data_IF_534813367460
#
_entry.id   IF_534813367460
#
_cell.length_a   1.000
_cell.length_b   1.000
_cell.length_c   1.000
_cell.angle_alpha   90.00
_cell.angle_beta   90.00
_cell.angle_gamma   90.00
#
_symmetry.space_group_name_H-M   'P 1'
#
loop_
_entity.id
_entity.type
_entity.pdbx_description
1 polymer ?
#
# COMPACT_ATOMS: atom_id res chain seq x y z
N UNK A 1 -29.28 9.82 -0.16
CA UNK A 1 -29.15 10.77 1.07
C UNK A 1 -27.62 10.88 1.24
N UNK A 2 -27.14 12.52 1.71
CA UNK A 2 -26.22 13.16 1.75
C UNK A 2 -25.06 12.48 2.50
N UNK A 3 -24.95 11.21 2.68
CA UNK A 3 -24.02 10.68 3.59
C UNK A 3 -23.02 9.89 2.49
N UNK A 4 -22.12 10.98 2.14
CA UNK A 4 -21.04 10.14 1.71
C UNK A 4 -19.85 10.14 2.73
N UNK A 5 -19.21 8.77 2.66
CA UNK A 5 -18.24 8.31 3.50
C UNK A 5 -17.08 9.34 3.86
N UNK A 6 -16.81 10.43 2.88
CA UNK A 6 -15.98 11.26 2.81
C UNK A 6 -15.67 12.37 3.17
N UNK A 7 -17.30 12.74 3.82
CA UNK A 7 -17.75 13.94 4.71
C UNK A 7 -17.17 14.22 6.01
N UNK A 8 -16.06 13.18 6.95
CA UNK A 8 -15.56 13.57 7.49
C UNK A 8 -14.73 12.53 8.02
N UNK A 9 -13.50 12.65 8.28
CA UNK A 9 -11.99 11.82 9.12
C UNK A 9 -13.09 11.07 9.65
N UNK A 10 -13.60 11.50 10.97
CA UNK A 10 -14.40 10.15 12.00
C UNK A 10 -15.36 9.75 11.09
N UNK A 11 -16.04 10.00 10.28
CA UNK A 11 -16.88 9.03 9.29
C UNK A 11 -16.24 8.11 8.30
N UNK A 12 -15.39 8.51 7.53
CA UNK A 12 -14.39 7.45 6.99
C UNK A 12 -13.96 6.46 7.35
N UNK A 13 -13.26 6.59 8.83
CA UNK A 13 -12.74 5.72 10.00
C UNK A 13 -13.49 4.88 10.33
N UNK A 14 -14.71 5.35 10.63
CA UNK A 14 -15.94 4.81 11.08
C UNK A 14 -16.27 3.86 9.82
N UNK A 15 -16.58 3.92 9.22
CA UNK A 15 -16.51 3.32 8.03
C UNK A 15 -16.10 2.14 6.94
N UNK A 16 -14.83 2.98 7.34
CA UNK A 16 -13.48 1.49 7.47
C UNK A 16 -13.65 0.45 8.67
N UNK A 17 -13.46 0.98 9.49
CA UNK A 17 -13.18 0.19 10.84
C UNK A 17 -14.62 -0.84 10.58
N UNK A 18 -15.45 -0.48 10.70
CA UNK A 18 -16.98 -1.36 10.12
C UNK A 18 -16.85 -2.41 9.62
N UNK A 19 -16.32 -2.15 8.24
CA UNK A 19 -16.19 -2.54 7.26
C UNK A 19 -15.25 -4.02 8.03
N UNK A 20 -14.12 -3.87 8.29
CA UNK A 20 -12.96 -4.78 8.68
C UNK A 20 -14.17 -5.71 9.40
N UNK A 21 -14.35 -5.39 10.72
CA UNK A 21 -15.13 -6.02 11.89
C UNK A 21 -16.70 -6.74 10.97
N UNK A 22 -17.14 -6.25 10.49
CA UNK A 22 -17.89 -6.80 9.51
C UNK A 22 -17.74 -8.60 8.55
N UNK A 23 -16.35 -8.08 8.12
CA UNK A 23 -15.89 -9.34 7.68
C UNK A 23 -15.59 -10.82 8.41
N UNK A 24 -15.32 -10.11 9.82
CA UNK A 24 -14.93 -11.12 11.06
C UNK A 24 -16.50 -11.76 11.58
N UNK A 25 -17.35 -11.20 11.41
CA UNK A 25 -18.65 -11.50 11.87
C UNK A 25 -19.36 -13.16 11.19
N UNK A 26 -18.99 -12.98 9.54
CA UNK A 26 -19.21 -14.34 9.05
C UNK A 26 -18.56 -15.56 9.17
N UNK A 27 -19.52 -16.77 9.52
CA UNK A 27 -18.86 -17.88 10.03
C UNK A 27 -18.29 -19.07 9.48
N UNK A 28 -18.24 -18.41 7.67
CA UNK A 28 -17.38 -18.91 6.74
C UNK A 28 -16.08 -18.10 6.25
N UNK A 29 -15.62 -17.59 7.18
CA UNK A 29 -14.27 -16.50 6.97
C UNK A 29 -13.18 -16.99 6.66
N UNK A 30 -12.37 -16.87 5.07
CA UNK A 30 -11.98 -17.81 4.73
C UNK A 30 -10.38 -17.17 4.89
N UNK A 31 -8.79 -17.70 4.54
CA UNK A 31 -7.82 -17.31 5.36
C UNK A 31 -7.27 -16.34 4.76
N UNK A 32 -7.58 -15.56 3.83
CA UNK A 32 -7.87 -14.43 3.38
C UNK A 32 -7.91 -12.99 3.82
N UNK A 33 -9.15 -13.75 4.38
CA UNK A 33 -10.09 -12.24 5.00
C UNK A 33 -9.34 -12.47 6.54
N UNK A 34 -8.96 -13.28 6.95
CA UNK A 34 -8.49 -13.28 8.40
C UNK A 34 -7.39 -13.19 8.53
N UNK A 35 -6.15 -13.28 7.44
CA UNK A 35 -5.04 -12.54 7.36
C UNK A 35 -5.02 -11.18 7.08
N UNK A 36 -6.18 -10.42 6.23
CA UNK A 36 -6.56 -9.27 5.99
C UNK A 36 -6.62 -8.55 7.66
N UNK A 37 -7.69 -8.82 8.07
CA UNK A 37 -8.08 -8.23 9.49
C UNK A 37 -6.82 -8.40 10.47
N UNK A 38 -6.28 -9.84 10.56
CA UNK A 38 -4.63 -9.46 11.17
C UNK A 38 -4.11 -8.50 11.17
N UNK A 39 -3.69 -8.37 9.58
CA UNK A 39 -2.70 -7.59 9.13
C UNK A 39 -3.36 -5.99 9.60
N UNK A 40 -4.84 -5.73 9.14
CA UNK A 40 -5.07 -4.22 9.75
C UNK A 40 -5.11 -4.01 10.95
N UNK A 41 -5.42 -5.17 11.94
CA UNK A 41 -5.22 -5.29 13.57
C UNK A 41 -3.88 -4.69 13.98
N UNK A 42 -3.32 -5.31 13.56
CA UNK A 42 -1.54 -5.58 14.10
C UNK A 42 -1.23 -4.35 13.39
N UNK A 43 -1.78 -2.99 12.80
CA UNK A 43 -1.49 -2.25 12.13
C UNK A 43 -2.07 -0.89 13.29
N UNK A 44 -2.59 -1.11 13.35
CA UNK A 44 -4.26 -0.30 14.31
C UNK A 44 -4.51 -0.79 15.45
N UNK A 45 -3.99 -0.02 16.99
CA UNK A 45 -4.46 0.05 18.18
C UNK A 45 -5.76 0.14 18.52
N UNK A 46 -6.41 0.91 17.51
CA UNK A 46 -8.02 0.86 17.50
C UNK A 46 -8.65 -0.64 17.17
N UNK A 47 -8.35 -0.97 15.54
CA UNK A 47 -8.84 -1.90 15.08
C UNK A 47 -8.76 -3.39 16.03
N UNK A 48 -7.37 -3.73 15.94
CA UNK A 48 -6.67 -4.28 17.40
C UNK A 48 -7.08 -4.55 18.78
N UNK A 49 -7.80 -3.30 19.45
CA UNK A 49 -8.32 -3.08 20.62
C UNK A 49 -10.04 -3.79 20.42
N UNK A 50 -10.50 -3.71 19.79
CA UNK A 50 -11.63 -4.12 19.28
C UNK A 50 -11.84 -5.82 18.25
N UNK A 51 -10.81 -6.07 17.91
CA UNK A 51 -10.53 -7.27 16.77
C UNK A 51 -10.20 -8.41 17.98
N UNK A 52 -9.36 -8.33 18.52
CA UNK A 52 -8.21 -8.99 19.63
C UNK A 52 -9.11 -10.11 19.96
N UNK A 53 -10.38 -10.08 20.11
CA UNK A 53 -10.79 -11.00 21.02
C UNK A 53 -11.54 -12.35 20.31
N UNK A 54 -11.69 -11.86 19.32
CA UNK A 54 -12.62 -12.44 18.15
C UNK A 54 -11.90 -13.04 17.44
N UNK A 55 -10.67 -12.59 16.88
CA UNK A 55 -9.46 -12.98 16.14
C UNK A 55 -8.56 -13.94 16.83
N UNK A 56 -8.77 -14.12 17.64
CA UNK A 56 -8.10 -15.09 18.80
C UNK A 56 -8.94 -16.40 18.77
N UNK A 57 -10.50 -16.30 18.86
CA UNK A 57 -11.45 -17.60 18.81
C UNK A 57 -11.47 -17.87 16.98
N UNK A 58 -11.45 -17.51 16.30
CA UNK A 58 -11.29 -17.32 14.95
C UNK A 58 -9.90 -18.61 14.60
N UNK A 59 -8.34 -17.76 15.24
CA UNK A 59 -7.51 -18.50 14.88
C UNK A 59 -7.70 -19.43 15.59
N UNK A 60 -7.84 -19.92 16.34
CA UNK A 60 -8.00 -21.18 17.49
C UNK A 60 -8.47 -22.23 16.79
N UNK A 61 -9.84 -21.38 15.93
CA UNK A 61 -10.95 -22.63 15.41
C UNK A 61 -10.00 -23.11 13.37
N UNK A 62 -9.18 -22.11 13.39
CA UNK A 62 -8.56 -22.04 11.74
C UNK A 62 -7.22 -23.46 12.19
N UNK A 63 -6.89 -23.16 13.25
CA UNK A 63 -5.61 -23.97 13.82
C UNK A 63 -6.07 -25.36 13.88
N UNK A 64 -7.09 -25.69 14.29
CA UNK A 64 -7.91 -26.80 14.99
C UNK A 64 -8.60 -27.26 13.65
N UNK A 65 -9.49 -26.25 12.78
CA UNK A 65 -9.56 -27.12 11.37
C UNK A 65 -8.32 -27.54 10.47
N UNK A 66 -7.50 -26.66 10.00
CA UNK A 66 -6.45 -27.09 9.67
C UNK A 66 -5.92 -28.19 10.13
N UNK A 67 -5.10 -28.39 11.50
CA UNK A 67 -4.99 -29.40 12.10
C UNK A 67 -5.40 -31.14 11.75
N UNK A 68 -6.81 -31.03 11.68
CA UNK A 68 -8.06 -31.97 10.99
C UNK A 68 -7.81 -32.39 9.61
N UNK A 69 -7.84 -31.18 9.34
CA UNK A 69 -7.64 -31.44 7.72
C UNK A 69 -6.07 -32.37 7.05
N UNK A 70 -5.00 -31.79 7.94
CA UNK A 70 -3.58 -32.53 7.29
C UNK A 70 -3.96 -33.78 8.43
N UNK A 71 -3.89 -34.70 9.22
CA UNK A 71 -4.29 -35.35 9.76
C UNK A 71 -4.87 -36.73 9.06
N UNK A 72 -6.17 -36.03 8.76
CA UNK A 72 -6.98 -37.13 8.55
C UNK A 72 -6.94 -37.35 7.17
N UNK A 73 -6.37 -36.43 6.83
CA UNK A 73 -6.33 -36.47 5.37
C UNK A 73 -7.67 -36.96 4.57
N UNK A 74 -9.28 -36.48 4.48
CA UNK A 74 -10.26 -36.80 4.32
C UNK A 74 -10.89 -35.95 3.14
N UNK A 75 -9.80 -35.95 2.03
CA UNK A 75 -10.51 -36.00 1.03
C UNK A 75 -11.19 -33.98 0.73
N UNK A 76 -11.28 -33.37 1.16
CA UNK A 76 -11.03 -31.95 0.90
C UNK A 76 -9.84 -31.58 0.81
N UNK A 77 -9.56 -31.09 -0.52
CA UNK A 77 -8.11 -30.41 -1.23
C UNK A 77 -8.55 -28.75 -0.56
N UNK A 78 -7.36 -28.79 0.30
CA UNK A 78 -7.19 -26.93 1.25
C UNK A 78 -7.20 -25.99 -0.24
N UNK A 79 -8.22 -25.34 -0.33
CA UNK A 79 -8.58 -24.67 -1.85
C UNK A 79 -8.12 -23.17 -1.18
N UNK A 80 -6.88 -22.94 -0.18
CA UNK A 80 -6.57 -21.53 0.27
C UNK A 80 -5.13 -21.40 -0.47
N UNK A 81 -5.02 -19.95 -0.82
CA UNK A 81 -3.74 -19.73 -1.62
C UNK A 81 -2.06 -19.92 -0.57
N UNK A 82 -1.55 -20.24 -1.94
CA UNK A 82 -0.14 -20.89 -0.77
C UNK A 82 0.77 -19.79 -0.36
N UNK A 83 0.38 -18.57 -0.74
CA UNK A 83 0.53 -17.34 0.05
C UNK A 83 -0.19 -17.22 1.75
N UNK A 84 -1.49 -17.57 1.20
CA UNK A 84 -2.10 -17.14 2.63
C UNK A 84 -2.02 -18.41 3.59
N UNK A 85 -2.07 -19.69 3.53
CA UNK A 85 -1.43 -20.83 3.75
C UNK A 85 0.18 -20.63 4.84
N UNK A 86 0.95 -20.39 3.98
CA UNK A 86 2.29 -20.13 4.26
C UNK A 86 2.38 -18.79 5.33
N UNK A 87 1.65 -18.16 5.31
CA UNK A 87 1.52 -16.78 6.40
C UNK A 87 1.09 -17.08 7.99
N UNK A 88 -0.16 -18.07 7.52
CA UNK A 88 -0.69 -18.31 8.77
C UNK A 88 -0.27 -19.45 9.88
N UNK A 89 0.78 -20.48 8.89
CA UNK A 89 1.33 -21.13 9.43
C UNK A 89 2.64 -20.39 9.96
N UNK A 90 3.15 -19.55 9.73
CA UNK A 90 4.23 -18.90 10.58
C UNK A 90 3.18 -17.85 11.58
N UNK A 91 2.28 -17.62 11.36
CA UNK A 91 1.48 -17.39 12.63
C UNK A 91 1.69 -18.34 13.72
N UNK A 92 0.96 -19.40 13.57
CA UNK A 92 1.05 -20.58 14.17
C UNK A 92 1.96 -20.69 14.92
N UNK A 93 3.31 -20.97 13.73
CA UNK A 93 4.74 -21.12 14.47
C UNK A 93 5.35 -20.39 15.21
N UNK A 94 5.23 -19.07 15.38
CA UNK A 94 5.36 -18.05 16.14
C UNK A 94 4.95 -17.57 17.65
N UNK A 95 3.54 -18.13 17.25
CA UNK A 95 2.83 -18.53 18.64
C UNK A 95 1.98 -16.77 18.54
N UNK A 96 0.57 -17.11 18.75
CA UNK A 96 -0.59 -15.62 18.70
C UNK A 96 -0.12 -14.64 19.98
N UNK A 97 0.06 -15.08 21.08
CA UNK A 97 0.94 -14.31 22.30
C UNK A 97 1.73 -13.55 21.51
N UNK A 98 3.02 -14.01 20.75
CA UNK A 98 3.87 -13.58 20.75
C UNK A 98 4.07 -12.37 19.22
N UNK A 99 2.96 -12.26 18.55
CA UNK A 99 2.56 -11.09 18.09
C UNK A 99 3.07 -10.02 18.33
N UNK A 100 3.70 -9.41 17.25
CA UNK A 100 3.71 -7.77 18.07
C UNK A 100 3.18 -6.95 16.93
N UNK A 101 2.64 -5.71 17.12
CA UNK A 101 1.86 -4.58 16.30
C UNK A 101 2.91 -4.25 15.80
N UNK A 102 2.92 -3.27 14.50
CA UNK A 102 3.64 -2.53 13.54
C UNK A 102 4.52 -1.48 14.52
N UNK A 103 5.93 -1.82 14.70
CA UNK A 103 6.82 -0.98 15.08
C UNK A 103 7.15 0.06 13.80
N UNK A 104 7.52 1.31 14.76
CA UNK A 104 7.92 2.53 14.30
C UNK A 104 8.64 3.45 14.36
N UNK A 105 10.02 3.39 14.34
CA UNK A 105 11.32 4.57 14.96
C UNK A 105 10.98 5.61 13.83
N UNK A 106 11.75 6.37 14.15
CA UNK A 106 12.69 7.75 13.41
C UNK A 106 14.34 7.76 13.28
N UNK A 107 14.93 7.96 12.05
CA UNK A 107 16.33 7.83 12.05
C UNK A 107 16.35 8.94 10.92
N UNK A 108 17.06 10.18 11.75
CA UNK A 108 16.92 12.06 11.34
C UNK A 108 15.92 12.46 10.58
N UNK A 109 15.80 11.84 9.37
CA UNK A 109 14.72 12.62 8.90
C UNK A 109 13.91 11.57 7.94
N UNK A 110 14.68 10.23 8.59
CA UNK A 110 13.57 9.01 7.61
C UNK A 110 12.42 8.67 8.95
N UNK A 111 11.67 7.81 8.34
CA UNK A 111 10.42 6.79 8.93
C UNK A 111 11.20 5.26 8.71
N UNK A 112 11.51 4.49 9.67
CA UNK A 112 11.48 2.96 9.75
C UNK A 112 10.58 2.23 10.51
N UNK A 113 9.73 1.46 9.68
CA UNK A 113 8.72 0.52 10.00
C UNK A 113 8.93 -0.74 10.28
N UNK A 114 9.17 -1.54 10.67
CA UNK A 114 8.63 -3.01 11.10
C UNK A 114 7.40 -3.91 11.25
N UNK A 115 6.74 -4.19 9.78
CA UNK A 115 5.05 -4.99 9.98
C UNK A 115 5.51 -6.28 10.22
N UNK A 116 5.46 -7.07 10.54
CA UNK A 116 5.71 -8.37 11.39
C UNK A 116 4.60 -9.46 10.51
N UNK A 117 3.32 -9.64 10.18
CA UNK A 117 2.73 -10.08 9.79
C UNK A 117 2.87 -10.04 8.04
N UNK A 118 3.77 -8.40 8.02
CA UNK A 118 3.77 -8.05 6.27
C UNK A 118 5.31 -9.18 6.18
N UNK A 119 5.91 -8.79 7.59
CA UNK A 119 7.41 -9.84 6.99
C UNK A 119 7.14 -11.36 7.05
N UNK A 120 5.80 -11.80 6.63
CA UNK A 120 5.90 -13.27 6.73
C UNK A 120 5.47 -13.57 5.05
N UNK A 121 4.84 -12.41 4.75
CA UNK A 121 4.83 -12.34 2.88
C UNK A 121 6.02 -13.32 2.42
N UNK A 122 6.14 -14.24 0.92
CA UNK A 122 7.14 -14.46 0.40
C UNK A 122 7.56 -13.27 -0.18
N UNK A 123 9.11 -12.87 -0.05
CA UNK A 123 9.49 -11.64 -1.05
C UNK A 123 9.32 -11.57 -2.34
N UNK A 124 8.35 -11.20 -3.12
CA UNK A 124 7.96 -10.88 -4.47
C UNK A 124 9.39 -10.52 -4.85
N UNK A 125 9.00 -11.06 -5.98
CA UNK A 125 10.27 -11.31 -8.06
C UNK A 125 10.43 -9.84 -7.68
N UNK A 126 11.04 -9.11 -6.98
CA UNK A 126 11.62 -7.85 -6.97
C UNK A 126 12.46 -7.73 -8.25
N UNK A 127 13.17 -8.87 -8.38
CA UNK A 127 13.90 -9.68 -9.43
C UNK A 127 13.84 -9.56 -11.13
N UNK A 128 12.20 -9.29 -11.37
CA UNK A 128 11.72 -9.39 -12.52
C UNK A 128 12.21 -8.14 -13.26
N UNK A 129 12.96 -8.29 -14.56
CA UNK A 129 13.71 -6.77 -15.25
C UNK A 129 12.26 -6.57 -15.98
N UNK A 130 11.70 -4.80 -15.67
CA UNK A 130 10.94 -4.59 -16.42
C UNK A 130 11.42 -3.85 -17.68
N UNK A 131 10.51 -3.77 -19.23
CA UNK A 131 11.52 -3.04 -20.36
C UNK A 131 10.86 -1.65 -20.36
N UNK A 132 9.76 -1.21 -19.82
CA UNK A 132 8.69 -0.41 -20.09
C UNK A 132 7.89 0.42 -18.91
N UNK A 133 7.21 1.23 -19.17
CA UNK A 133 6.45 2.38 -17.76
C UNK A 133 4.86 1.76 -18.49
N UNK A 134 4.65 0.58 -19.42
CA UNK A 134 3.35 0.14 -19.78
C UNK A 134 3.02 -1.35 -20.06
N UNK A 135 2.42 -1.73 -19.65
CA UNK A 135 1.84 -3.02 -20.31
C UNK A 135 0.36 -2.85 -20.47
N UNK A 136 -0.38 -3.30 -21.57
CA UNK A 136 -1.71 -3.52 -21.25
C UNK A 136 -2.41 -4.89 -19.90
N UNK A 137 -3.40 -4.56 -20.28
CA UNK A 137 -4.44 -5.09 -19.29
C UNK A 137 -4.71 -6.41 -19.42
N UNK A 138 -4.34 -7.41 -18.32
CA UNK A 138 -4.33 -8.36 -18.75
C UNK A 138 -5.55 -9.58 -17.18
N UNK A 139 -6.62 -9.79 -17.69
CA UNK A 139 -7.42 -10.33 -16.70
C UNK A 139 -7.05 -11.50 -16.59
N UNK A 140 -6.04 -12.10 -16.67
CA UNK A 140 -5.76 -14.12 -16.12
C UNK A 140 -4.81 -13.52 -14.80
N UNK A 141 -4.25 -11.94 -15.23
CA UNK A 141 -3.43 -11.76 -13.77
C UNK A 141 -4.20 -11.41 -13.06
N UNK A 142 -3.73 -10.76 -11.81
CA UNK A 142 -4.35 -9.99 -10.44
C UNK A 142 -4.62 -8.90 -11.19
N UNK A 143 -6.28 -8.80 -10.54
CA UNK A 143 -7.02 -7.20 -10.98
C UNK A 143 -8.26 -7.30 -9.94
N UNK A 144 -8.99 -6.03 -9.81
CA UNK A 144 -9.67 -5.40 -9.04
C UNK A 144 -11.17 -6.35 -9.44
N UNK A 145 -11.38 -7.05 -10.93
CA UNK A 145 -12.06 -7.51 -11.07
C UNK A 145 -12.76 -9.36 -10.90
N UNK A 146 -11.38 -9.57 -10.13
CA UNK A 146 -11.72 -10.98 -9.89
C UNK A 146 -12.28 -11.03 -8.41
N UNK A 147 -13.33 -12.02 -8.76
CA UNK A 147 -14.81 -12.20 -7.74
C UNK A 147 -14.39 -12.56 -6.32
N UNK A 148 -13.32 -13.14 -6.14
CA UNK A 148 -12.56 -13.47 -4.84
C UNK A 148 -12.46 -12.13 -4.14
N UNK A 149 -11.99 -10.99 -4.87
CA UNK A 149 -12.06 -9.24 -4.33
C UNK A 149 -13.15 -8.84 -4.60
N UNK A 150 -14.37 -9.13 -4.25
CA UNK A 150 -15.60 -8.43 -3.98
C UNK A 150 -15.96 -8.43 -2.64
N UNK A 151 -15.29 -9.01 -1.77
CA UNK A 151 -15.31 -9.33 -0.33
C UNK A 151 -14.39 -8.54 0.28
N UNK A 152 -13.31 -7.71 -0.56
CA UNK A 152 -12.11 -7.06 0.39
C UNK A 152 -12.68 -5.30 -0.33
N UNK A 153 -13.83 -5.06 -1.40
CA UNK A 153 -14.71 -3.37 -1.92
C UNK A 153 -14.78 -3.39 -0.48
N UNK A 154 -14.73 -2.13 -0.02
CA UNK A 154 -15.33 -1.48 1.61
C UNK A 154 -16.78 -0.40 0.97
N UNK A 155 -16.32 0.06 -0.55
CA UNK A 155 -17.32 1.37 -0.78
C UNK A 155 -17.07 1.29 -2.32
N UNK A 156 -18.20 1.18 -2.88
CA UNK A 156 -18.47 2.00 -4.24
C UNK A 156 -19.88 2.42 -4.91
N UNK A 157 -19.13 3.55 -5.74
CA UNK A 157 -20.22 4.80 -6.38
C UNK A 157 -19.28 5.62 -7.09
N UNK A 158 -20.42 6.70 -7.71
CA UNK A 158 -19.72 7.86 -7.99
C UNK A 158 -19.40 8.89 -6.81
N UNK A 159 -18.09 9.28 -7.31
CA UNK A 159 -17.35 10.39 -6.38
C UNK A 159 -16.28 11.34 -7.53
N UNK A 160 -16.87 12.80 -7.34
CA UNK A 160 -16.54 13.77 -8.71
C UNK A 160 -16.71 13.52 -9.71
N UNK A 161 -17.93 12.81 -10.21
CA UNK A 161 -17.85 12.17 -11.59
C UNK A 161 -17.59 10.87 -12.22
N UNK A 162 -16.47 10.48 -11.85
CA UNK A 162 -16.02 8.60 -11.72
C UNK A 162 -16.71 8.21 -10.74
N UNK A 163 -16.76 6.74 -11.48
CA UNK A 163 -17.38 5.72 -10.73
C UNK A 163 -15.69 4.76 -10.12
N UNK A 164 -16.11 4.81 -9.13
CA UNK A 164 -14.56 4.35 -7.96
C UNK A 164 -14.77 2.91 -7.22
N UNK A 165 -14.25 2.34 -6.81
CA UNK A 165 -14.23 1.11 -6.11
C UNK A 165 -13.01 1.63 -5.08
N UNK A 166 -13.25 1.24 -3.78
CA UNK A 166 -12.35 1.10 -2.64
C UNK A 166 -12.27 0.19 -2.21
N UNK A 167 -10.83 -0.44 -2.19
CA UNK A 167 -10.59 -1.96 -1.57
C UNK A 167 -9.41 -1.69 -0.25
N UNK A 168 -9.75 -2.69 0.48
CA UNK A 168 -8.42 -2.71 1.69
C UNK A 168 -7.69 -3.20 1.22
N UNK A 169 -6.51 -2.45 1.79
CA UNK A 169 -5.02 -3.53 1.43
C UNK A 169 -4.88 -4.23 2.34
N UNK A 170 -4.66 -5.66 1.71
CA UNK A 170 -4.55 -6.45 2.53
C UNK A 170 -3.76 -6.43 3.99
N UNK A 171 -1.93 -5.80 3.38
CA UNK A 171 -1.36 -5.64 4.24
C UNK A 171 -0.48 -4.15 3.99
N UNK A 172 -1.51 -3.48 5.45
CA UNK A 172 -1.55 -1.80 5.29
C UNK A 172 -0.04 -1.41 5.39
N UNK A 173 0.59 -0.39 5.29
CA UNK A 173 2.16 0.58 5.56
C UNK A 173 1.65 1.57 5.87
N UNK A 174 0.24 2.08 5.72
CA UNK A 174 0.43 3.84 6.25
C UNK A 174 -1.76 3.53 7.09
N UNK A 175 -1.15 4.56 7.64
CA UNK A 175 -2.69 4.91 8.35
C UNK A 175 -3.82 4.69 7.53
N UNK A 176 -5.17 3.56 6.99
CA UNK A 176 -6.21 3.67 6.09
C UNK A 176 -5.57 3.28 5.13
N UNK A 177 -5.10 2.27 5.17
CA UNK A 177 -4.28 2.35 3.60
C UNK A 177 -5.38 1.21 2.85
N UNK A 178 -6.04 2.20 2.34
CA UNK A 178 -6.91 1.61 1.23
C UNK A 178 -6.98 1.42 -0.57
N UNK A 179 -7.18 0.79 -1.81
CA UNK A 179 -7.04 1.27 -3.08
C UNK A 179 -7.75 1.58 -3.87
N UNK A 180 -7.48 2.70 -4.29
CA UNK A 180 -8.69 3.51 -5.21
C UNK A 180 -8.02 3.13 -6.33
N UNK A 181 -9.93 1.89 -6.88
CA UNK A 181 -9.85 1.86 -8.63
C UNK A 181 -10.42 3.08 -8.86
N UNK A 182 -10.08 3.88 -10.03
CA UNK A 182 -11.09 4.71 -10.88
C UNK A 182 -11.91 3.77 -12.21
N UNK A 183 -13.25 4.13 -12.23
CA UNK A 183 -13.54 3.06 -13.41
C UNK A 183 -13.08 1.44 -13.51
N UNK A 184 -13.26 0.86 -12.75
CA UNK A 184 -12.99 -0.27 -12.48
C UNK A 184 -13.09 -1.27 -13.73
N UNK A 185 -14.56 -1.13 -13.95
CA UNK A 185 -15.14 -1.72 -14.97
C UNK A 185 -14.42 -1.87 -16.43
N UNK A 186 -13.96 -0.47 -16.89
CA UNK A 186 -12.82 -0.20 -17.98
C UNK A 186 -12.19 -0.70 -18.33
N UNK A 187 -11.08 -1.85 -17.04
CA UNK A 187 -10.47 -2.43 -17.29
C UNK A 187 -8.93 -1.81 -17.59
N UNK A 188 -8.80 -0.71 -16.93
CA UNK A 188 -7.62 0.53 -17.52
C UNK A 188 -6.30 -0.05 -16.60
N UNK A 189 -4.63 -0.34 -18.11
CA UNK A 189 -3.60 -0.88 -17.70
C UNK A 189 -3.49 -0.16 -16.33
N UNK A 190 -2.60 -0.21 -15.70
CA UNK A 190 -1.72 0.33 -14.38
C UNK A 190 -0.81 1.25 -15.33
N UNK A 191 -1.34 2.18 -16.18
CA UNK A 191 -0.85 3.44 -16.92
C UNK A 191 -1.67 4.57 -16.22
N UNK A 192 -1.19 5.48 -15.93
CA UNK A 192 -1.98 6.78 -15.45
C UNK A 192 -1.73 8.04 -16.86
N UNK A 193 -3.43 8.15 -17.27
CA UNK A 193 -3.69 9.10 -18.15
C UNK A 193 -3.40 10.21 -17.73
N UNK A 194 -3.84 11.72 -18.46
CA UNK A 194 -3.88 12.50 -17.91
C UNK A 194 -5.44 13.36 -17.51
N UNK A 195 -6.38 12.70 -17.41
CA UNK A 195 -7.61 12.04 -16.96
C UNK A 195 -7.80 11.88 -15.51
N UNK A 196 -6.81 11.18 -15.62
CA UNK A 196 -7.02 10.22 -14.19
C UNK A 196 -5.65 10.88 -13.07
N UNK A 197 -4.77 11.81 -13.87
CA UNK A 197 -3.90 12.65 -12.82
C UNK A 197 -4.80 13.42 -12.22
N UNK A 198 -5.32 14.87 -13.16
CA UNK A 198 -5.90 15.55 -12.87
C UNK A 198 -7.98 15.57 -12.09
N UNK A 199 -8.07 14.00 -12.39
CA UNK A 199 -9.04 13.69 -11.26
C UNK A 199 -8.36 13.28 -9.92
N UNK A 200 -7.48 12.57 -9.57
CA UNK A 200 -6.90 12.20 -8.46
C UNK A 200 -6.53 13.81 -7.48
N UNK A 201 -5.83 14.50 -8.55
CA UNK A 201 -5.19 15.62 -7.97
C UNK A 201 -6.71 16.72 -7.34
N UNK A 202 -7.80 16.61 -8.44
CA UNK A 202 -9.11 17.33 -7.94
C UNK A 202 -9.61 16.64 -6.56
N UNK A 203 -9.53 15.20 -6.53
CA UNK A 203 -10.21 14.89 -5.64
C UNK A 203 -9.72 14.66 -3.76
N UNK A 204 -8.07 14.67 -4.13
CA UNK A 204 -7.09 15.32 -3.21
C UNK A 204 -7.60 16.41 -2.43
N UNK A 205 -7.22 17.34 -3.34
CA UNK A 205 -8.01 19.02 -2.99
C UNK A 205 -9.17 19.07 -2.47
N UNK A 206 -10.39 18.27 -2.69
CA UNK A 206 -11.99 18.41 -2.41
C UNK A 206 -12.08 17.27 -0.78
N UNK A 207 -11.43 16.79 -0.83
CA UNK A 207 -11.31 15.30 0.20
C UNK A 207 -10.62 15.51 1.15
N UNK A 208 -9.45 16.46 1.14
CA UNK A 208 -8.50 16.99 2.03
C UNK A 208 -9.23 17.97 2.83
N UNK A 209 -9.90 18.40 2.03
CA UNK A 209 -10.83 20.16 2.82
C UNK A 209 -11.46 19.25 4.12
N UNK A 210 -12.18 18.00 4.47
CA UNK A 210 -12.74 17.14 4.88
C UNK A 210 -11.83 16.32 5.87
N UNK A 211 -11.01 15.96 5.50
CA UNK A 211 -10.01 14.84 6.23
C UNK A 211 -8.76 14.74 5.87
N UNK A 212 -8.45 15.07 7.08
CA UNK A 212 -7.24 16.03 7.56
C UNK A 212 -5.90 15.01 7.18
N UNK A 213 -5.46 14.97 6.62
CA UNK A 213 -4.04 13.92 6.42
C UNK A 213 -4.19 13.05 5.25
N UNK A 214 -5.20 13.17 4.52
CA UNK A 214 -5.84 12.46 3.05
C UNK A 214 -4.67 12.78 2.23
N UNK A 215 -4.27 11.66 1.62
CA UNK A 215 -2.99 11.67 0.24
C UNK A 215 -3.69 10.58 -0.59
N UNK A 216 -2.61 10.57 -1.47
CA UNK A 216 -2.80 9.30 -2.89
C UNK A 216 -1.39 9.04 -2.90
N UNK A 217 -1.20 7.60 -3.39
CA UNK A 217 0.51 7.38 -3.63
C UNK A 217 0.06 6.38 -5.03
N UNK A 218 1.14 6.91 -5.71
CA UNK A 218 0.75 6.02 -7.20
C UNK A 218 2.38 4.86 -7.61
N UNK A 219 2.30 4.14 -7.67
CA UNK A 219 3.08 3.48 -8.40
C UNK A 219 3.04 3.30 -10.60
N UNK A 220 3.78 3.67 -10.90
CA UNK A 220 4.09 3.35 -12.33
C UNK A 220 4.36 1.81 -12.24
N UNK A 221 3.88 1.23 -13.86
CA UNK A 221 4.36 -0.16 -14.32
C UNK A 221 5.99 0.53 -14.20
N UNK A 222 6.97 -0.76 -13.90
CA UNK A 222 8.64 -0.43 -13.44
C UNK A 222 8.97 0.43 -12.48
N UNK A 223 7.76 0.62 -11.47
CA UNK A 223 8.03 1.30 -10.46
C UNK A 223 7.64 0.52 -9.14
N UNK A 224 7.48 -1.18 -9.28
CA UNK A 224 6.91 -1.63 -7.84
C UNK A 224 5.43 -1.79 -7.58
N UNK A 225 4.78 -1.15 -8.70
CA UNK A 225 3.61 -1.45 -9.67
C UNK A 225 2.88 -2.80 -9.31
N UNK A 226 2.41 -3.82 -8.64
CA UNK A 226 2.10 -5.42 -8.15
C UNK A 226 1.45 -5.69 -9.30
N UNK A 227 0.39 -4.84 -9.19
CA UNK A 227 -1.10 -5.12 -10.21
C UNK A 227 -1.32 -4.39 -11.33
N UNK A 228 -1.63 -4.83 -12.00
CA UNK A 228 -1.87 -4.47 -13.71
C UNK A 228 -3.41 -3.92 -13.92
N UNK A 229 -3.63 -3.65 -12.86
CA UNK A 229 -5.40 -2.48 -13.05
C UNK A 229 -4.82 -0.99 -12.30
N UNK A 230 -5.12 -0.32 -12.85
CA UNK A 230 -4.97 1.20 -12.80
C UNK A 230 -5.38 1.36 -10.97
N UNK A 231 -4.75 1.88 -10.25
CA UNK A 231 -5.15 2.00 -9.29
C UNK A 231 -4.32 3.02 -7.99
N UNK A 232 -5.06 3.94 -7.22
CA UNK A 232 -4.07 4.60 -6.23
C UNK A 232 -3.95 4.31 -4.58
N UNK A 233 -3.11 4.30 -4.35
CA UNK A 233 -3.07 4.07 -2.77
C UNK A 233 -3.61 5.35 -1.92
N UNK A 234 -5.15 4.99 -1.51
CA UNK A 234 -5.26 6.03 -0.59
C UNK A 234 -5.07 5.53 0.63
N UNK A 235 -4.61 7.16 1.64
CA UNK A 235 -4.51 6.86 3.11
C UNK A 235 -4.71 8.40 4.18
N UNK A 236 -4.79 8.24 5.37
CA UNK A 236 -5.13 9.48 6.34
C UNK A 236 -3.70 8.90 6.97
N UNK A 237 -2.73 10.19 6.81
CA UNK A 237 -1.71 10.51 7.68
C UNK A 237 -1.41 11.60 7.92
N UNK A 238 -1.78 11.53 9.28
CA UNK A 238 -2.01 13.29 9.80
C UNK A 238 -0.08 14.09 9.76
N UNK A 239 0.83 12.77 10.66
CA UNK A 239 2.51 13.38 10.32
C UNK A 239 2.62 13.47 9.01
N UNK A 240 3.64 14.71 8.99
CA UNK A 240 4.28 14.40 7.29
C UNK A 240 5.06 13.37 7.28
N UNK A 241 5.35 13.12 5.49
CA UNK A 241 5.99 12.37 5.20
C UNK A 241 7.50 13.07 5.44
N UNK A 242 8.30 12.19 5.42
CA UNK A 242 9.90 12.39 5.09
C UNK A 242 10.56 13.24 4.32
N UNK A 243 9.97 13.22 3.38
CA UNK A 243 9.93 13.93 1.71
C UNK A 243 9.41 15.60 1.78
N UNK A 244 8.56 15.76 2.74
CA UNK A 244 8.28 17.09 3.15
C UNK A 244 8.98 17.35 4.33
N UNK A 245 9.75 17.38 4.87
CA UNK A 245 10.78 17.64 6.00
C UNK A 245 11.79 18.91 5.19
N UNK A 246 11.75 19.88 6.06
CA UNK A 246 12.32 21.36 5.86
C UNK A 246 13.34 21.79 5.56
N UNK A 247 14.44 20.84 5.56
CA UNK A 247 16.02 20.64 5.43
C UNK A 247 15.88 20.47 3.67
N UNK A 248 15.19 19.99 2.74
CA UNK A 248 15.18 19.45 1.87
C UNK A 248 14.86 20.34 0.67
N UNK A 249 15.90 20.28 -0.28
CA UNK A 249 15.97 21.70 -1.09
C UNK A 249 14.61 22.07 -1.54
N UNK A 250 14.03 20.67 -2.44
CA UNK A 250 12.27 21.26 -2.63
C UNK A 250 11.12 21.54 -1.97
N UNK A 251 11.74 21.87 -0.74
CA UNK A 251 11.00 22.59 0.50
C UNK A 251 11.95 23.71 1.30
N UNK A 252 12.66 24.07 0.52
CA UNK A 252 13.41 25.36 0.84
C UNK A 252 14.57 25.37 1.61
N UNK A 253 15.04 23.98 1.93
CA UNK A 253 16.26 23.59 2.91
C UNK A 253 17.92 23.69 2.13
N UNK A 254 18.18 23.14 2.49
CA UNK A 254 19.64 23.31 2.11
C UNK A 254 20.76 21.61 1.52
N UNK A 255 19.80 20.43 2.16
CA UNK A 255 19.59 19.34 1.66
C UNK A 255 19.39 18.66 0.30
N UNK A 256 19.86 18.16 -0.49
CA UNK A 256 19.48 17.43 -1.46
C UNK A 256 18.48 15.67 -0.90
N UNK A 257 17.46 16.06 -1.76
CA UNK A 257 16.77 14.46 -1.60
C UNK A 257 17.74 13.65 -2.24
N UNK A 258 18.41 12.79 -1.30
CA UNK A 258 19.39 11.77 -2.11
C UNK A 258 18.88 10.58 -3.46
N UNK A 259 17.57 10.68 -4.11
CA UNK A 259 17.06 10.74 -5.58
C UNK A 259 16.32 11.20 -5.76
N UNK A 260 16.20 11.30 -7.30
CA UNK A 260 15.04 12.33 -7.65
C UNK A 260 14.04 12.54 -6.98
N UNK A 261 13.41 13.97 -6.97
CA UNK A 261 12.81 14.33 -6.40
C UNK A 261 11.63 15.90 -7.14
N UNK A 262 11.00 15.72 -8.33
CA UNK A 262 10.54 16.71 -8.32
C UNK A 262 8.65 17.38 -7.42
N UNK A 263 8.50 18.65 -7.26
CA UNK A 263 7.61 18.98 -6.41
C UNK A 263 6.65 20.32 -7.15
N UNK A 264 5.68 19.94 -7.12
CA UNK A 264 4.53 20.58 -8.02
C UNK A 264 3.50 21.38 -7.43
N UNK A 265 2.90 22.16 -7.16
CA UNK A 265 1.72 22.94 -7.05
C UNK A 265 0.39 23.08 -7.80
N UNK A 266 0.63 22.62 -9.45
CA UNK A 266 -0.14 23.19 -10.75
C UNK A 266 -0.34 21.35 -11.28
N UNK A 267 -1.60 21.23 -11.02
CA UNK A 267 -2.44 19.60 -12.08
C UNK A 267 -1.33 19.97 -13.42
N UNK A 268 -0.91 21.54 -13.77
CA UNK A 268 -0.50 21.04 -15.37
C UNK A 268 0.56 21.00 -15.84
N UNK A 269 1.45 21.82 -14.79
CA UNK A 269 3.14 21.39 -14.51
C UNK A 269 3.45 20.08 -14.42
N UNK A 270 2.92 19.72 -13.30
CA UNK A 270 2.90 18.26 -13.22
C UNK A 270 2.50 17.05 -14.15
N UNK A 271 1.66 17.11 -14.55
CA UNK A 271 0.85 16.32 -16.04
C UNK A 271 2.16 17.01 -16.99
N UNK A 272 2.81 18.07 -17.02
CA UNK A 272 3.59 18.24 -18.45
C UNK A 272 5.31 17.21 -17.96
N UNK A 273 5.07 17.24 -17.18
CA UNK A 273 6.47 16.62 -16.69
C UNK A 273 6.38 14.94 -16.83
N UNK A 274 5.05 14.26 -16.09
CA UNK A 274 5.13 13.15 -16.33
C UNK A 274 4.46 12.74 -17.29
N UNK A 275 4.12 13.22 -18.51
CA UNK A 275 4.18 12.81 -19.99
C UNK A 275 5.45 12.84 -20.65
N UNK A 276 6.71 13.75 -20.07
CA UNK A 276 7.66 13.87 -20.52
C UNK A 276 8.41 12.64 -20.11
N UNK A 277 8.38 11.98 -18.61
CA UNK A 277 8.57 10.64 -18.00
C UNK A 277 7.96 9.62 -18.98
N UNK A 278 6.83 9.75 -19.66
CA UNK A 278 5.92 8.69 -20.48
C UNK A 278 6.80 8.69 -22.03
N UNK A 279 7.46 10.07 -22.56
CA UNK A 279 7.79 9.86 -23.79
C UNK A 279 9.33 9.66 -23.56
N UNK A 280 10.14 9.38 -22.58
CA UNK A 280 11.48 9.43 -22.15
C UNK A 280 11.50 7.71 -21.47
N UNK A 281 10.06 7.13 -21.50
CA UNK A 281 9.90 5.91 -20.90
C UNK A 281 10.57 5.74 -19.29
N UNK A 282 10.63 6.58 -18.70
CA UNK A 282 11.19 6.85 -17.17
C UNK A 282 10.22 6.02 -16.35
N UNK A 283 10.43 5.63 -15.32
CA UNK A 283 9.68 4.60 -13.94
C UNK A 283 9.26 6.00 -13.50
N UNK A 284 7.99 5.86 -12.25
CA UNK A 284 8.26 7.09 -11.37
C UNK A 284 6.77 6.50 -10.05
N UNK A 285 7.25 7.29 -9.14
CA UNK A 285 6.15 7.11 -8.43
C UNK A 285 5.63 8.33 -8.22
N UNK A 286 4.28 8.42 -7.13
CA UNK A 286 3.62 9.45 -7.61
C UNK A 286 3.18 9.79 -5.68
N UNK A 287 3.51 10.82 -5.36
CA UNK A 287 2.99 11.29 -3.83
C UNK A 287 1.77 12.62 -4.29
N UNK A 288 0.64 12.37 -4.08
CA UNK A 288 -0.92 13.51 -4.02
C UNK A 288 -0.97 13.78 -2.28
N UNK A 289 -0.87 15.36 -1.77
CA UNK A 289 -1.23 15.78 -1.04
C UNK A 289 -1.74 16.69 -1.67
N UNK A 290 -2.60 17.92 -0.69
CA UNK A 290 -3.45 18.98 -1.14
C UNK A 290 -2.72 20.24 -1.33
N UNK A 291 -2.44 20.60 -2.39
CA UNK A 291 -1.81 21.87 -2.96
C UNK A 291 -0.61 21.25 -3.16
N UNK A 292 -0.12 19.60 -3.33
CA UNK A 292 1.28 19.72 -3.84
C UNK A 292 1.16 18.02 -4.08
N UNK A 293 2.12 17.91 -5.41
CA UNK A 293 2.53 16.48 -5.69
C UNK A 293 3.77 16.53 -5.57
N UNK A 294 4.38 15.43 -5.12
CA UNK A 294 5.48 15.07 -5.09
C UNK A 294 5.66 13.82 -6.44
N UNK A 295 7.16 13.90 -7.21
CA UNK A 295 7.27 12.85 -8.44
C UNK A 295 7.82 12.52 -7.81
N UNK A 296 8.81 10.91 -8.63
CA UNK A 296 9.81 10.37 -7.99
C UNK A 296 10.27 9.59 -9.53
N UNK A 297 10.57 10.17 -10.50
CA UNK A 297 11.42 9.58 -11.60
C UNK A 297 12.50 8.88 -11.06
N UNK A 298 12.79 7.49 -11.22
CA UNK A 298 13.15 6.64 -10.98
C UNK A 298 13.80 5.75 -11.76
N UNK A 299 14.93 5.31 -11.78
CA UNK A 299 15.38 3.43 -11.93
C UNK A 299 14.42 2.33 -12.09
N UNK A 300 14.49 1.74 -13.41
CA UNK A 300 13.24 0.74 -13.50
C UNK A 300 13.27 -0.68 -12.35
N UNK A 301 12.69 -0.95 -12.01
CA UNK A 301 12.63 -2.35 -11.69
C UNK A 301 13.49 -3.24 -11.87
N UNK A 302 14.15 -3.92 -11.57
CA UNK A 302 15.31 -5.13 -11.82
C UNK A 302 16.77 -4.77 -12.81
N UNK A 303 17.02 -2.80 -12.76
CA UNK A 303 18.04 -3.34 -13.55
C UNK A 303 18.95 -2.51 -12.63
N UNK A 304 18.98 -2.60 -11.17
CA UNK A 304 19.69 -2.28 -10.28
C UNK A 304 19.53 -3.41 -8.72
N UNK A 305 20.56 -3.79 -8.26
CA UNK A 305 20.46 -4.55 -6.86
C UNK A 305 20.14 -3.88 -5.77
N UNK A 306 18.91 -4.26 -5.39
CA UNK A 306 18.50 -3.34 -4.17
C UNK A 306 19.52 -4.08 -3.12
N UNK A 307 19.70 -3.34 -1.61
CA UNK A 307 19.78 -3.95 -0.36
C UNK A 307 19.20 -4.86 0.00
N UNK A 308 19.59 -6.00 0.58
CA UNK A 308 18.89 -6.85 1.52
C UNK A 308 17.74 -6.61 2.43
N UNK A 309 17.66 -5.39 3.21
CA UNK A 309 16.87 -5.04 4.06
C UNK A 309 15.41 -4.42 3.38
N UNK A 310 15.72 -3.64 1.99
CA UNK A 310 14.58 -3.94 1.48
C UNK A 310 13.97 -4.59 0.23
N UNK A 311 12.49 -4.62 0.00
CA UNK A 311 11.91 -5.62 -1.18
C UNK A 311 11.33 -4.54 -2.39
N UNK A 312 12.09 -3.22 -2.27
CA UNK A 312 12.08 -2.46 -3.41
C UNK A 312 11.49 -0.99 -2.56
N UNK A 313 11.52 -0.27 -3.41
CA UNK A 313 11.12 1.07 -3.36
C UNK A 313 9.79 1.87 -4.56
N UNK A 314 8.29 1.31 -3.48
CA UNK A 314 7.24 2.31 -4.08
C UNK A 314 6.88 3.57 -3.39
N UNK A 315 6.00 4.11 -3.60
CA UNK A 315 5.76 5.49 -3.46
C UNK A 315 5.45 5.91 -2.23
N UNK A 316 5.24 5.10 -1.33
CA UNK A 316 5.88 5.28 0.68
C UNK A 316 7.11 5.37 0.74
N UNK A 317 8.32 3.85 0.11
CA UNK A 317 9.28 4.25 0.52
C UNK A 317 10.12 5.32 -0.48
N UNK A 318 9.69 5.37 -1.41
CA UNK A 318 10.35 6.29 -2.41
C UNK A 318 9.85 8.22 -1.71
N UNK A 319 8.76 8.55 -0.71
CA UNK A 319 8.18 9.41 0.27
C UNK A 319 9.27 9.18 1.57
N UNK A 320 10.02 8.68 1.64
CA UNK A 320 10.61 8.62 2.89
C UNK A 320 10.66 7.56 3.94
N UNK A 321 9.13 6.70 3.92
CA UNK A 321 9.50 5.93 4.72
C UNK A 321 9.79 4.49 4.61
N UNK A 322 10.77 3.65 5.34
CA UNK A 322 10.79 2.68 5.30
C UNK A 322 10.35 1.26 5.67
N UNK A 323 10.15 0.38 4.81
CA UNK A 323 9.46 -1.00 5.67
C UNK A 323 10.67 -1.33 5.39
N UNK A 324 11.44 -2.28 7.04
CA UNK A 324 12.16 -3.83 6.94
C UNK A 324 11.60 -4.81 7.20
N UNK A 325 11.79 -5.95 7.15
CA UNK A 325 11.35 -7.34 6.87
C UNK A 325 11.90 -8.31 8.29
N UNK A 326 12.87 -8.22 9.58
CA UNK A 326 13.02 -8.59 10.34
C UNK A 326 13.48 -7.73 11.15
N UNK A 327 13.67 -8.41 12.89
CA UNK A 327 14.11 -6.91 13.59
C UNK A 327 15.60 -6.48 13.89
N UNK A 328 16.93 -7.39 13.09
CA UNK A 328 17.57 -6.77 13.06
C UNK A 328 17.75 -5.55 11.92
N UNK A 329 17.57 -5.75 10.61
CA UNK A 329 17.32 -4.98 10.37
C UNK A 329 16.74 -3.08 10.43
N UNK A 330 15.33 -3.32 11.11
CA UNK A 330 14.62 -2.35 12.13
C UNK A 330 15.81 -1.41 12.68
N UNK A 331 16.85 -2.47 13.58
CA UNK A 331 17.45 -1.85 14.69
C UNK A 331 18.67 -1.06 14.21
N UNK A 332 19.67 -1.89 13.01
CA UNK A 332 20.65 -1.30 12.39
C UNK A 332 20.39 -0.07 11.41
N UNK A 333 19.15 -0.18 10.56
CA UNK A 333 19.07 1.04 9.07
C UNK A 333 19.22 2.50 9.68
N UNK A 334 20.60 2.76 9.10
CA UNK A 334 20.61 4.34 9.61
C UNK A 334 20.09 5.29 8.06
N UNK A 335 20.57 6.80 8.53
CA UNK A 335 20.34 7.46 7.40
C UNK A 335 21.35 7.04 6.54
N UNK A 336 22.75 6.71 6.66
CA UNK A 336 23.63 6.83 5.87
C UNK A 336 22.88 5.60 4.58
N UNK A 337 22.33 4.17 5.10
CA UNK A 337 22.57 3.06 4.23
C UNK A 337 20.85 3.47 3.72
N UNK A 338 20.65 4.42 4.13
CA UNK A 338 19.17 4.72 3.54
C UNK A 338 19.31 5.64 2.23
N UNK A 339 20.12 6.64 2.59
CA UNK A 339 20.53 7.81 1.37
C UNK A 339 21.44 7.02 0.14
N UNK A 340 22.65 5.85 0.73
CA UNK A 340 23.08 5.43 -0.31
C UNK A 340 22.50 4.44 -0.88
N UNK A 341 21.22 3.74 -0.47
CA UNK A 341 20.63 3.10 -1.19
C UNK A 341 19.38 4.20 -2.20
N UNK A 342 18.77 5.31 -1.55
CA UNK A 342 18.38 6.63 -3.03
C UNK A 342 19.30 6.72 -3.60
N UNK A 343 20.59 6.69 -3.37
CA UNK A 343 21.24 6.90 -4.90
C UNK A 343 21.28 6.49 -5.95
N UNK A 344 21.02 5.04 -5.81
CA UNK A 344 21.01 4.55 -6.55
C UNK A 344 20.06 4.56 -7.65
N UNK A 345 18.94 4.46 -7.22
CA UNK A 345 17.12 5.02 -7.92
C UNK A 345 17.71 5.79 -8.67
N UNK A 346 18.60 7.07 -7.99
CA UNK A 346 18.69 7.81 -9.80
C UNK A 346 18.82 7.98 -11.00
N UNK A 347 17.48 8.01 -11.76
CA UNK A 347 18.22 8.77 -13.06
C UNK A 347 19.45 9.37 -13.32
N UNK A 348 20.59 9.01 -13.80
CA UNK A 348 21.75 9.67 -14.05
C UNK A 348 21.70 11.07 -14.88
#
# INVERSE_FOLDING_TARGET
>A
MNNSIFSSEQIFCRAYNEGIFNHMKNDGMDLGSFIRVCANAYFDPHVYSNAKNQLRIKFENLVHKYKMAFKNGNGELIQESNEDLLIFLKIVCMGWDKLKSTEKRREEMWNIQFNQIRSFRPRGTAKRQVKGIKTGFDERKFNFNKPFLQNECFWEGNLEGEQISLFYNKYPIVEFHTLLVPDRLKNIPQFIEEKYHRYIWTLTEKLGVNIQGLGFGYNSYGAFASVNHLHFHMFIKKEEFPVMHKDWKHNGGSRNYPSACEVFSSPDESWSYINELHKKNIAYNLLYLPGKICCFPRKKQGTYEHSSWTSGFAWYEMSGSMIVFNSKDYEMLNEKLISNEFAKLSIG
#
